data_IF_842297225085
#
_entry.id   IF_842297225085
#
_cell.length_a   1.000
_cell.length_b   1.000
_cell.length_c   1.000
_cell.angle_alpha   90.00
_cell.angle_beta   90.00
_cell.angle_gamma   90.00
#
_symmetry.space_group_name_H-M   'P 1'
#
loop_
_entity.id
_entity.type
_entity.pdbx_description
1 polymer ?
#
# COMPACT_ATOMS: atom_id res chain seq x y z
N UNK A 1 4.94 19.17 -7.40
CA UNK A 1 3.48 17.76 -8.07
C UNK A 1 4.45 17.25 -9.03
N UNK A 2 5.33 15.62 -8.40
CA UNK A 2 6.25 15.06 -9.07
C UNK A 2 5.72 14.45 -10.50
N UNK A 3 4.31 14.44 -10.99
CA UNK A 3 3.84 13.98 -11.90
C UNK A 3 4.42 14.91 -13.17
N UNK A 4 3.84 15.83 -13.18
CA UNK A 4 3.75 17.01 -13.82
C UNK A 4 5.31 17.29 -14.64
N UNK A 5 6.24 17.65 -13.06
CA UNK A 5 7.42 17.36 -13.52
C UNK A 5 8.27 16.28 -14.35
N UNK A 6 7.70 15.30 -15.03
CA UNK A 6 7.80 14.04 -15.90
C UNK A 6 6.83 14.29 -17.09
N UNK A 7 5.38 14.49 -16.84
CA UNK A 7 4.79 14.29 -17.66
C UNK A 7 5.03 16.08 -19.20
N UNK A 8 5.59 16.99 -18.31
CA UNK A 8 5.69 18.10 -19.07
C UNK A 8 6.94 17.94 -20.11
N UNK A 9 7.81 17.62 -19.91
CA UNK A 9 8.88 17.57 -20.89
C UNK A 9 8.99 16.66 -21.68
N UNK A 10 8.07 15.59 -21.36
CA UNK A 10 8.11 14.20 -22.00
C UNK A 10 6.86 14.55 -23.38
N UNK A 11 6.29 15.57 -23.25
CA UNK A 11 5.15 15.93 -23.68
C UNK A 11 5.70 17.16 -24.83
N UNK A 12 6.51 18.14 -24.44
CA UNK A 12 7.40 18.81 -25.35
C UNK A 12 8.55 18.16 -25.70
N UNK A 13 9.45 17.28 -25.47
CA UNK A 13 9.89 16.46 -26.29
C UNK A 13 9.47 15.16 -28.15
N UNK A 14 8.45 14.84 -26.99
CA UNK A 14 7.43 14.32 -28.54
C UNK A 14 6.88 15.71 -29.28
N UNK A 15 6.70 16.13 -28.78
CA UNK A 15 5.89 17.69 -30.11
C UNK A 15 7.06 17.76 -31.14
N UNK A 16 8.30 17.99 -30.29
CA UNK A 16 9.29 18.48 -31.09
C UNK A 16 10.36 17.10 -32.09
N UNK A 17 10.10 16.33 -31.32
CA UNK A 17 10.78 14.82 -32.38
C UNK A 17 9.76 14.49 -33.38
N UNK A 18 8.11 15.00 -33.37
CA UNK A 18 7.41 13.93 -34.08
C UNK A 18 6.78 15.07 -34.81
N UNK A 19 7.38 16.21 -34.85
CA UNK A 19 5.69 17.44 -35.24
C UNK A 19 4.53 16.95 -34.64
N UNK A 20 4.23 17.17 -33.67
CA UNK A 20 2.76 16.83 -33.20
C UNK A 20 2.28 18.20 -32.87
N UNK A 21 1.35 18.56 -33.70
CA UNK A 21 0.49 19.85 -32.97
C UNK A 21 -1.12 19.60 -33.27
N UNK A 22 -1.29 18.07 -32.64
CA UNK A 22 -2.67 17.98 -32.76
C UNK A 22 -3.00 17.32 -31.29
N UNK A 23 -4.21 17.96 -30.79
CA UNK A 23 -4.36 17.86 -29.47
C UNK A 23 -4.85 16.65 -29.24
N UNK A 24 -5.71 15.65 -29.91
CA UNK A 24 -6.10 14.27 -30.33
C UNK A 24 -5.04 13.03 -30.05
N UNK A 25 -3.52 13.27 -30.74
CA UNK A 25 -2.81 12.52 -30.58
C UNK A 25 -1.76 12.65 -29.47
N UNK A 26 -1.66 13.74 -28.63
CA UNK A 26 -1.35 14.05 -27.22
C UNK A 26 -2.37 13.40 -26.37
N UNK A 27 -3.55 13.19 -26.47
CA UNK A 27 -4.46 12.69 -25.50
C UNK A 27 -4.38 11.16 -25.98
N UNK A 28 -4.09 10.67 -27.39
CA UNK A 28 -4.00 9.08 -26.94
C UNK A 28 -2.39 9.12 -26.68
N UNK A 29 -1.84 9.75 -26.70
CA UNK A 29 -0.36 9.59 -26.20
C UNK A 29 -0.64 9.18 -24.51
N UNK A 30 -1.31 10.15 -23.48
CA UNK A 30 -1.82 10.53 -22.32
C UNK A 30 -2.26 9.06 -21.63
N UNK A 31 -3.30 8.52 -23.13
CA UNK A 31 -3.84 7.50 -22.14
C UNK A 31 -3.16 6.00 -22.60
N UNK A 32 -2.37 5.94 -23.40
CA UNK A 32 -1.01 5.23 -22.73
C UNK A 32 -0.07 5.07 -22.24
N UNK A 33 -0.07 6.10 -21.44
CA UNK A 33 1.10 6.56 -20.10
C UNK A 33 0.66 5.59 -19.27
N UNK A 34 1.60 4.95 -18.68
CA UNK A 34 1.33 4.00 -17.53
C UNK A 34 2.25 4.94 -16.34
N UNK A 35 1.89 4.63 -15.07
CA UNK A 35 2.14 5.46 -13.92
C UNK A 35 3.20 5.29 -13.63
N UNK A 36 3.91 3.98 -13.66
CA UNK A 36 5.09 2.96 -13.65
C UNK A 36 6.19 4.12 -13.58
N UNK A 37 6.91 4.06 -12.59
CA UNK A 37 7.67 4.98 -12.24
C UNK A 37 7.62 6.29 -11.65
N UNK A 38 6.16 7.12 -11.72
CA UNK A 38 5.93 8.24 -11.44
C UNK A 38 5.41 8.23 -10.17
N UNK A 39 5.00 7.50 -9.51
CA UNK A 39 4.25 6.79 -7.97
C UNK A 39 5.77 6.68 -7.32
N UNK A 40 5.66 7.33 -5.80
CA UNK A 40 6.98 7.30 -5.11
C UNK A 40 6.80 5.45 -4.97
N UNK A 41 7.92 4.77 -4.74
CA UNK A 41 8.26 2.99 -4.37
C UNK A 41 7.30 3.46 -2.96
N UNK A 42 6.33 2.37 -3.10
CA UNK A 42 5.38 1.75 -1.96
C UNK A 42 6.34 1.59 -0.93
N UNK A 43 6.12 1.99 0.77
CA UNK A 43 6.56 1.68 1.66
C UNK A 43 6.17 0.51 1.92
N UNK A 44 7.15 -0.21 2.84
CA UNK A 44 7.11 -1.86 2.97
C UNK A 44 5.57 -2.22 3.91
N UNK A 45 4.46 -2.71 3.20
CA UNK A 45 3.78 -3.95 4.14
C UNK A 45 4.07 -4.43 5.05
N UNK A 46 4.24 -3.91 6.19
CA UNK A 46 4.47 -4.52 7.55
C UNK A 46 3.73 -5.47 8.02
N UNK A 47 3.19 -6.67 7.90
CA UNK A 47 2.17 -7.42 8.75
C UNK A 47 3.31 -8.02 10.00
N UNK A 48 2.80 -7.51 11.26
CA UNK A 48 3.20 -7.97 12.37
C UNK A 48 2.74 -9.93 12.67
N UNK A 49 3.20 -10.55 12.78
CA UNK A 49 2.31 -11.55 13.08
C UNK A 49 2.45 -12.31 14.84
N UNK A 50 1.63 -12.34 15.22
CA UNK A 50 1.48 -12.65 16.51
C UNK A 50 2.68 -13.53 16.88
N UNK A 51 3.70 -12.98 18.39
CA UNK A 51 4.56 -14.24 18.61
C UNK A 51 4.71 -14.85 20.11
N UNK A 52 4.10 -15.94 20.45
CA UNK A 52 4.17 -16.60 21.16
C UNK A 52 5.00 -15.63 22.45
N UNK A 53 4.17 -15.40 23.70
CA UNK A 53 5.51 -14.76 25.00
C UNK A 53 4.62 -15.84 25.76
N UNK A 54 5.81 -15.57 27.38
CA UNK A 54 5.30 -16.11 28.14
C UNK A 54 4.34 -15.84 29.67
N UNK A 55 4.17 -14.20 29.24
CA UNK A 55 2.94 -13.58 29.67
C UNK A 55 1.59 -14.11 29.80
N UNK A 56 1.77 -13.83 28.15
CA UNK A 56 0.06 -14.23 27.32
C UNK A 56 -0.01 -15.69 27.73
N UNK A 57 0.65 -16.83 28.06
CA UNK A 57 0.74 -18.17 27.90
C UNK A 57 0.34 -18.47 29.53
N UNK A 58 0.89 -17.78 30.20
CA UNK A 58 0.99 -17.35 31.93
C UNK A 58 -0.91 -16.63 32.23
N UNK A 59 -1.25 -15.77 31.47
CA UNK A 59 -2.64 -14.82 32.09
C UNK A 59 -3.42 -15.80 31.23
N UNK A 60 -3.25 -16.50 29.65
CA UNK A 60 -4.48 -16.94 29.18
C UNK A 60 -5.02 -18.71 30.39
N UNK A 61 -3.48 -19.21 30.67
CA UNK A 61 -3.84 -20.27 31.35
C UNK A 61 -4.44 -20.16 32.92
N UNK A 62 -3.79 -18.85 33.60
CA UNK A 62 -4.68 -18.42 34.76
C UNK A 62 -6.16 -17.94 34.95
N UNK A 63 -6.56 -17.16 33.33
CA UNK A 63 -8.03 -16.77 33.01
C UNK A 63 -8.36 -17.95 32.97
N UNK A 64 -8.30 -19.50 32.29
CA UNK A 64 -8.56 -20.24 31.78
C UNK A 64 -8.89 -21.20 33.27
N UNK A 65 -8.57 -21.22 33.78
CA UNK A 65 -8.58 -22.25 35.10
C UNK A 65 -9.14 -21.40 36.37
N UNK A 66 -9.57 -20.03 36.14
CA UNK A 66 -10.04 -19.07 37.08
C UNK A 66 -12.00 -19.12 36.49
N UNK A 67 -11.95 -19.76 35.31
CA UNK A 67 -13.37 -19.96 34.93
C UNK A 67 -13.77 -21.34 35.32
N UNK A 68 -13.34 -22.12 34.90
CA UNK A 68 -13.63 -23.47 35.21
C UNK A 68 -14.11 -23.65 36.70
N UNK A 69 -13.19 -23.26 37.44
CA UNK A 69 -13.46 -23.09 38.87
C UNK A 69 -14.02 -22.11 39.26
N UNK A 70 -14.78 -21.09 38.69
CA UNK A 70 -15.84 -20.48 39.19
C UNK A 70 -16.80 -20.82 38.57
N UNK A 71 -17.13 -21.37 37.52
CA UNK A 71 -18.09 -22.33 37.08
C UNK A 71 -18.39 -23.59 37.37
N UNK A 72 -17.16 -23.89 38.24
CA UNK A 72 -17.65 -25.60 39.43
C UNK A 72 -18.14 -24.64 40.79
N UNK A 73 -17.69 -23.78 40.98
CA UNK A 73 -17.89 -23.04 42.25
C UNK A 73 -19.25 -22.96 42.40
N UNK A 74 -20.15 -22.15 41.33
CA UNK A 74 -21.56 -21.75 41.21
C UNK A 74 -22.40 -23.01 40.65
N UNK A 75 -22.05 -23.86 41.08
CA UNK A 75 -22.90 -25.44 41.37
C UNK A 75 -23.17 -25.81 42.28
#
# INVERSE_FOLDING_TARGET
MRLLQVLVPQVEKICIDKGLTDESEILKFLQHGTLVGLLPVPHPILIRKYQANAGTNHWFRTYMWGVIYLRRANR
#
